data_IF_433379163555
#
_entry.id   IF_433379163555
#
_cell.length_a   1.000
_cell.length_b   1.000
_cell.length_c   1.000
_cell.angle_alpha   90.00
_cell.angle_beta   90.00
_cell.angle_gamma   90.00
#
_symmetry.space_group_name_H-M   'P 1'
#
loop_
_entity.id
_entity.type
_entity.pdbx_description
1 polymer ?
#
# COMPACT_ATOMS: atom_id res chain seq x y z
N UNK A 1 1.54 11.40 19.93
CA UNK A 1 1.77 10.58 19.16
C UNK A 1 2.08 10.64 18.28
N UNK A 2 3.19 10.02 17.32
CA UNK A 2 3.84 10.14 16.11
C UNK A 2 2.69 9.64 14.84
N UNK A 3 3.15 10.24 13.80
CA UNK A 3 2.40 9.54 12.61
C UNK A 3 2.83 7.80 12.26
N UNK A 4 3.85 7.61 12.29
CA UNK A 4 3.92 6.26 12.31
C UNK A 4 3.38 5.27 13.58
N UNK A 5 3.48 5.71 14.19
CA UNK A 5 2.50 5.07 15.49
C UNK A 5 1.46 4.57 15.42
N UNK A 6 0.23 6.05 14.94
CA UNK A 6 -0.63 6.17 14.79
C UNK A 6 -1.08 5.50 13.58
N UNK A 7 -0.37 5.24 12.44
CA UNK A 7 -0.54 4.06 11.33
C UNK A 7 -0.16 2.60 11.51
N UNK A 8 0.48 2.32 12.40
CA UNK A 8 0.79 1.03 13.03
C UNK A 8 -0.40 1.06 13.53
N UNK A 9 -0.74 1.30 14.43
CA UNK A 9 -2.30 0.85 15.04
C UNK A 9 -3.60 0.93 14.31
N UNK A 10 -3.61 1.53 13.60
CA UNK A 10 -4.59 1.39 12.70
C UNK A 10 -4.45 0.59 11.71
N UNK A 11 -3.25 0.05 11.02
CA UNK A 11 -3.02 -1.35 10.42
C UNK A 11 -3.32 -2.43 11.53
N UNK A 12 -2.72 -1.88 12.42
CA UNK A 12 -3.55 -3.73 12.90
C UNK A 12 -4.88 -3.74 13.20
N UNK A 13 -5.54 -2.80 13.34
CA UNK A 13 -7.32 -2.70 13.61
C UNK A 13 -7.57 -2.73 12.00
N UNK A 14 -7.01 -2.45 11.26
CA UNK A 14 -7.45 -3.08 9.50
C UNK A 14 -7.11 -4.38 9.49
N UNK A 15 -6.39 -5.14 9.63
CA UNK A 15 -5.67 -6.61 9.42
C UNK A 15 -6.75 -7.46 10.03
N UNK A 16 -7.35 -7.09 11.27
CA UNK A 16 -8.09 -7.96 12.28
C UNK A 16 -9.40 -7.82 11.32
N UNK A 17 -9.89 -6.95 10.00
CA UNK A 17 -11.10 -7.30 9.02
C UNK A 17 -10.57 -8.24 8.26
N UNK A 18 -10.98 -9.63 7.92
CA UNK A 18 -11.29 -10.30 7.17
C UNK A 18 -11.35 -9.76 5.73
N UNK A 19 -12.30 -9.01 5.70
CA UNK A 19 -12.71 -8.19 4.19
C UNK A 19 -11.41 -7.19 3.61
N UNK A 20 -10.40 -6.58 4.44
CA UNK A 20 -9.89 -5.62 4.28
C UNK A 20 -9.29 -5.22 2.81
N UNK A 21 -8.47 -6.45 2.82
CA UNK A 21 -7.90 -6.74 1.25
C UNK A 21 -8.80 -6.88 0.36
N UNK A 22 -9.84 -8.00 0.49
CA UNK A 22 -10.43 -7.94 -0.51
C UNK A 22 -11.38 -6.48 -0.84
N UNK A 23 -11.45 -5.86 -0.36
CA UNK A 23 -12.03 -4.40 -0.49
C UNK A 23 -11.23 -3.79 -1.06
N UNK A 24 -10.15 -3.56 -0.72
CA UNK A 24 -8.53 -2.85 -1.50
C UNK A 24 -8.55 -3.43 -2.54
N UNK A 25 -8.43 -4.89 -2.75
CA UNK A 25 -8.38 -4.76 -4.34
C UNK A 25 -9.39 -4.66 -5.17
N UNK A 26 -11.02 -5.04 -4.75
CA UNK A 26 -12.06 -4.56 -5.61
C UNK A 26 -11.68 -2.91 -5.58
N UNK A 27 -11.52 -1.94 -5.09
CA UNK A 27 -11.51 -0.60 -5.19
C UNK A 27 -9.86 -0.52 -6.09
N UNK A 28 -9.40 -0.93 -5.80
CA UNK A 28 -7.97 -0.71 -6.84
C UNK A 28 -8.01 -1.42 -8.08
N UNK A 29 -8.49 -2.29 -8.20
CA UNK A 29 -8.69 -2.84 -9.84
C UNK A 29 -9.81 -1.83 -10.65
N UNK A 30 -11.39 -1.49 -9.98
CA UNK A 30 -11.60 -0.69 -10.28
C UNK A 30 -11.03 0.58 -10.91
N UNK A 31 -10.24 1.13 -10.35
CA UNK A 31 -9.59 2.52 -10.52
C UNK A 31 -9.18 2.87 -11.76
N UNK A 32 -8.63 2.01 -12.42
CA UNK A 32 -8.16 1.93 -13.87
C UNK A 32 -7.91 0.61 -14.82
N UNK A 33 -8.59 0.59 -15.88
CA UNK A 33 -8.23 -0.36 -16.63
C UNK A 33 -6.67 -1.15 -16.63
N UNK A 34 -5.79 -0.23 -17.08
CA UNK A 34 -4.37 -0.21 -16.45
C UNK A 34 -4.32 -0.94 -15.52
N UNK A 35 -4.48 -0.84 -14.34
CA UNK A 35 -4.46 -1.34 -13.30
C UNK A 35 -4.76 -2.60 -13.37
N UNK A 36 -6.35 -3.13 -13.64
CA UNK A 36 -6.64 -3.85 -13.60
C UNK A 36 -6.04 -5.42 -14.78
N UNK A 37 -5.63 -4.40 -15.69
CA UNK A 37 -4.54 -5.09 -16.66
C UNK A 37 -3.10 -5.87 -16.02
N UNK A 38 -2.41 -5.41 -15.73
CA UNK A 38 -1.44 -5.65 -14.25
C UNK A 38 -1.71 -6.94 -13.53
N UNK A 39 -2.99 -7.06 -13.28
CA UNK A 39 -3.95 -8.37 -12.32
C UNK A 39 -3.68 -9.53 -13.07
N UNK A 40 -3.99 -9.47 -14.05
CA UNK A 40 -5.00 -10.50 -15.16
C UNK A 40 -4.38 -11.82 -15.12
N UNK A 41 -3.29 -12.21 -14.44
CA UNK A 41 -2.59 -13.49 -13.97
C UNK A 41 -2.11 -13.85 -12.73
N UNK A 42 -2.53 -12.76 -11.63
CA UNK A 42 -2.11 -13.21 -10.59
C UNK A 42 -2.87 -13.97 -9.81
N UNK A 43 -2.14 -14.49 -9.10
CA UNK A 43 -2.71 -15.64 -7.89
C UNK A 43 -3.35 -14.44 -6.54
N UNK A 44 -4.69 -13.99 -6.53
CA UNK A 44 -5.23 -13.14 -5.79
C UNK A 44 -5.11 -13.51 -4.31
N UNK A 45 -5.22 -14.88 -3.96
CA UNK A 45 -5.43 -15.09 -2.57
C UNK A 45 -4.01 -14.81 -1.99
N UNK A 46 -2.47 -14.91 -3.03
CA UNK A 46 -1.05 -15.49 -2.75
C UNK A 46 -0.52 -13.47 -2.41
N UNK A 47 -1.57 -12.93 -3.17
CA UNK A 47 -0.91 -11.69 -3.49
C UNK A 47 -2.00 -10.56 -2.33
N UNK A 48 -2.94 -10.82 -2.15
CA UNK A 48 -3.26 -10.66 -0.69
C UNK A 48 -2.09 -10.55 0.23
N UNK A 49 -1.68 -11.67 0.48
CA UNK A 49 -0.96 -11.90 1.64
C UNK A 49 0.62 -10.96 1.03
N UNK A 50 1.35 -10.74 0.17
CA UNK A 50 2.09 -9.83 -0.16
C UNK A 50 2.23 -8.66 0.19
N UNK A 51 0.70 -7.78 -0.06
CA UNK A 51 0.12 -6.71 -0.21
C UNK A 51 0.07 -6.60 1.92
N UNK A 52 -0.31 -7.66 2.08
CA UNK A 52 -0.28 -7.31 3.56
C UNK A 52 1.39 -7.22 4.44
N UNK A 53 2.15 -7.77 4.22
CA UNK A 53 3.52 -7.75 4.42
C UNK A 53 4.46 -6.08 3.47
N UNK A 54 3.55 -6.10 2.63
CA UNK A 54 3.98 -4.89 2.24
C UNK A 54 3.63 -3.52 2.65
N UNK A 55 2.54 -3.36 3.14
CA UNK A 55 2.20 -2.49 3.67
C UNK A 55 2.86 -2.11 5.18
N UNK A 56 3.25 -3.33 5.77
CA UNK A 56 3.99 -3.34 6.80
C UNK A 56 5.24 -3.35 6.79
N UNK A 57 6.05 -3.32 5.84
CA UNK A 57 7.26 -3.04 5.32
C UNK A 57 7.41 -1.63 5.17
N UNK A 58 6.27 -0.84 4.46
CA UNK A 58 6.23 0.79 4.16
C UNK A 58 6.51 1.41 5.86
N UNK A 59 5.05 0.82 6.39
CA UNK A 59 5.40 1.45 7.84
C UNK A 59 6.81 1.40 8.89
N UNK A 60 7.03 0.34 8.70
CA UNK A 60 8.25 -0.20 9.30
C UNK A 60 9.55 0.19 8.96
N UNK A 61 9.88 0.98 7.48
CA UNK A 61 10.64 1.88 7.26
C UNK A 61 10.41 3.05 7.21
N UNK A 62 9.24 3.76 8.00
CA UNK A 62 8.89 5.15 8.17
C UNK A 62 9.53 5.08 9.58
N UNK A 63 9.07 3.75 10.05
CA UNK A 63 9.20 3.70 11.69
C UNK A 63 11.32 4.02 11.66
N UNK A 64 12.19 4.04 10.60
CA UNK A 64 13.42 4.25 10.73
C UNK A 64 14.27 3.38 10.29
N UNK A 65 13.35 1.60 10.05
CA UNK A 65 14.00 0.64 9.36
C UNK A 65 14.80 0.68 8.54
N UNK A 66 15.67 -0.35 7.86
CA UNK A 66 16.92 0.11 6.56
C UNK A 66 15.48 -0.10 5.53
N UNK A 67 16.03 0.96 4.15
CA UNK A 67 14.97 0.56 2.75
C UNK A 67 15.68 -0.85 2.15
N UNK A 68 16.25 -2.10 2.70
CA UNK A 68 16.65 -3.02 1.74
C UNK A 68 15.01 -3.74 1.15
N UNK A 69 14.14 -4.16 2.56
CA UNK A 69 12.78 -4.53 1.42
C UNK A 69 12.12 -3.69 0.61
N UNK A 70 11.99 -2.17 0.76
CA UNK A 70 11.48 -1.51 -0.43
C UNK A 70 12.72 -1.00 -1.72
N UNK A 71 13.90 -1.46 -1.72
CA UNK A 71 14.92 -1.51 -2.74
C UNK A 71 14.42 -2.48 -3.49
N UNK A 72 14.17 -3.77 -2.39
CA UNK A 72 13.59 -4.82 -3.51
C UNK A 72 12.35 -4.91 -4.18
N UNK A 73 11.46 -4.36 -3.76
CA UNK A 73 10.37 -3.34 -4.49
C UNK A 73 10.74 -3.12 -5.41
N UNK A 74 11.13 -1.92 -5.24
CA UNK A 74 11.72 -0.96 -6.64
C UNK A 74 12.30 -1.83 -7.01
N UNK A 75 13.38 -2.99 -7.25
CA UNK A 75 13.94 -3.93 -8.19
C UNK A 75 12.53 -4.38 -9.03
N UNK A 76 11.79 -5.25 -8.13
CA UNK A 76 10.82 -6.04 -8.96
C UNK A 76 9.62 -5.37 -9.60
N UNK A 77 9.54 -3.62 -9.59
CA UNK A 77 8.16 -3.08 -9.75
C UNK A 77 9.12 -2.16 -11.15
N UNK A 78 10.22 -2.36 -11.41
CA UNK A 78 10.73 -1.39 -12.26
C UNK A 78 10.39 -1.71 -13.65
N UNK A 79 10.86 -0.85 -14.46
CA UNK A 79 10.57 -0.83 -16.42
C UNK A 79 11.01 -2.27 -16.55
N UNK A 80 12.12 -2.93 -15.82
CA UNK A 80 12.24 -4.40 -16.71
C UNK A 80 12.18 -5.55 -16.07
N UNK A 81 11.19 -5.56 -15.42
CA UNK A 81 10.34 -6.42 -14.05
C UNK A 81 9.04 -6.55 -14.65
N UNK A 82 8.00 -6.03 -13.50
CA UNK A 82 6.92 -5.89 -13.74
C UNK A 82 6.48 -4.80 -14.26
N UNK A 83 7.21 -3.83 -15.01
CA UNK A 83 7.12 -2.73 -15.19
C UNK A 83 5.80 -1.57 -14.53
N UNK A 84 5.58 -1.46 -13.23
CA UNK A 84 4.95 -0.86 -12.81
C UNK A 84 4.95 1.00 -13.05
N UNK A 85 3.98 1.47 -13.76
CA UNK A 85 4.68 3.03 -14.33
C UNK A 85 4.10 3.80 -12.75
N UNK A 86 5.22 4.68 -12.74
CA UNK A 86 5.08 5.61 -11.17
C UNK A 86 3.48 6.38 -11.32
N UNK A 87 3.04 6.61 -12.11
CA UNK A 87 0.82 6.96 -12.24
C UNK A 87 0.40 6.14 -11.55
N UNK A 88 0.33 4.93 -11.56
CA UNK A 88 0.07 3.98 -10.35
C UNK A 88 -0.05 3.77 -9.74
N UNK A 89 1.07 4.50 -9.05
CA UNK A 89 1.18 4.38 -7.16
C UNK A 89 0.26 5.39 -6.56
N UNK A 90 -0.38 6.29 -7.67
CA UNK A 90 -1.12 7.39 -7.07
C UNK A 90 -2.56 6.52 -6.89
N UNK A 91 -3.27 5.58 -8.06
CA UNK A 91 -4.09 5.11 -7.26
C UNK A 91 -4.27 3.95 -6.61
N UNK A 92 -3.10 3.04 -6.66
CA UNK A 92 -2.94 2.10 -5.32
C UNK A 92 -3.22 3.30 -3.98
N UNK A 93 -2.55 4.08 -3.59
CA UNK A 93 -2.31 4.93 -2.37
C UNK A 93 -4.04 5.13 -2.61
N UNK A 94 -4.42 6.22 -3.32
CA UNK A 94 -5.92 6.37 -3.30
C UNK A 94 -7.22 5.51 -2.64
N UNK A 95 -6.62 4.07 -3.27
CA UNK A 95 -7.58 2.80 -3.17
C UNK A 95 -7.10 2.44 -1.43
N UNK A 96 -5.77 2.56 -1.24
CA UNK A 96 -5.68 2.11 -0.29
C UNK A 96 -6.55 3.12 1.25
N UNK A 97 -6.18 4.35 0.92
CA UNK A 97 -6.82 4.87 2.05
C UNK A 97 -8.81 5.44 2.06
N UNK A 98 -8.85 5.21 0.91
CA UNK A 98 -10.39 4.75 0.46
C UNK A 98 -10.83 3.42 1.39
N UNK A 99 -10.03 2.62 1.44
CA UNK A 99 -10.32 1.43 1.91
C UNK A 99 -10.34 1.67 3.80
N UNK A 100 -8.90 2.34 4.15
CA UNK A 100 -8.65 2.36 5.59
C UNK A 100 -9.99 3.21 6.37
N UNK A 101 -10.49 4.30 5.45
CA UNK A 101 -11.43 5.51 5.88
C UNK A 101 -12.86 4.23 5.72
N UNK A 102 -13.53 3.06 5.45
CA UNK A 102 -13.74 2.23 5.28
C UNK A 102 -14.03 1.34 6.52
N UNK A 103 -12.81 0.56 7.00
CA UNK A 103 -12.06 -0.26 7.84
C UNK A 103 -11.65 0.35 9.33
N UNK A 104 -11.45 1.50 9.36
CA UNK A 104 -10.90 1.70 10.66
C UNK A 104 -11.71 2.97 11.08
N UNK A 105 -12.68 3.06 12.29
CA UNK A 105 -14.22 3.81 12.42
C UNK A 105 -13.00 4.64 13.25
N UNK A 106 -11.81 4.26 14.08
CA UNK A 106 -11.18 4.96 14.84
C UNK A 106 -10.45 6.67 13.94
N UNK A 107 -10.20 6.16 12.36
CA UNK A 107 -9.58 7.12 11.66
C UNK A 107 -10.41 8.27 11.06
N UNK A 108 -9.98 9.24 11.94
CA UNK A 108 -10.30 10.92 11.47
C UNK A 108 -9.26 11.06 10.05
N UNK A 109 -9.73 12.34 9.50
CA UNK A 109 -8.66 12.90 8.99
C UNK A 109 -7.91 13.28 8.46
N UNK A 110 -7.44 13.74 9.67
CA UNK A 110 -6.09 13.86 10.41
C UNK A 110 -5.04 12.48 10.44
N UNK A 111 -5.75 11.77 10.78
CA UNK A 111 -5.13 10.11 10.73
C UNK A 111 -4.91 9.80 9.39
N UNK A 112 -6.26 10.26 8.33
CA UNK A 112 -5.84 9.57 6.83
C UNK A 112 -4.76 10.38 6.40
N UNK A 113 -4.56 11.78 6.87
CA UNK A 113 -3.25 12.35 6.38
C UNK A 113 -1.77 12.02 6.55
N UNK A 114 -2.22 11.25 7.95
CA UNK A 114 -0.90 10.54 8.38
C UNK A 114 -0.49 9.03 7.78
N UNK A 115 -1.51 8.48 7.25
CA UNK A 115 -1.40 7.43 6.47
C UNK A 115 -0.90 7.87 4.90
N UNK A 116 -1.48 9.00 4.39
CA UNK A 116 -0.71 9.65 2.99
C UNK A 116 0.71 9.90 3.57
N UNK A 117 1.29 10.70 4.37
CA UNK A 117 2.41 10.97 4.68
C UNK A 117 3.34 10.10 4.64
N UNK A 118 3.00 8.89 5.66
CA UNK A 118 4.13 7.14 5.72
C UNK A 118 3.87 6.62 4.77
N UNK A 119 2.62 6.67 3.87
CA UNK A 119 2.67 5.79 2.23
C UNK A 119 3.80 6.60 1.66
N UNK A 120 3.60 7.58 1.35
CA UNK A 120 4.50 8.41 0.26
C UNK A 120 5.93 8.51 0.71
N UNK A 121 6.60 8.44 2.06
CA UNK A 121 7.54 8.11 2.25
C UNK A 121 8.50 6.73 1.75
N UNK A 122 7.66 5.58 1.71
CA UNK A 122 7.91 4.61 1.39
C UNK A 122 7.74 4.33 -0.06
N UNK A 123 6.61 4.68 -0.70
CA UNK A 123 6.35 4.61 -2.44
C UNK A 123 7.15 5.32 -2.99
N UNK A 124 7.78 6.89 -2.19
CA UNK A 124 8.78 6.99 -3.28
C UNK A 124 10.04 6.74 -3.45
N UNK A 125 10.66 5.69 -2.70
CA UNK A 125 12.02 4.80 -2.83
C UNK A 125 11.56 3.47 -3.55
N UNK A 126 9.76 3.14 -3.89
CA UNK A 126 9.89 1.94 -4.68
C UNK A 126 9.66 2.64 -6.34
N UNK A 127 9.23 3.79 -6.22
CA UNK A 127 9.17 4.31 -8.07
C UNK A 127 10.21 4.88 -8.47
N UNK A 128 11.33 5.27 -7.56
CA UNK A 128 13.12 5.86 -7.40
C UNK A 128 13.45 4.27 -8.48
N UNK A 129 12.98 3.14 -8.47
CA UNK A 129 13.65 2.24 -9.18
C UNK A 129 12.79 2.45 -10.98
N UNK A 130 12.04 2.68 -11.27
CA UNK A 130 11.10 2.40 -12.29
C UNK A 130 11.84 3.07 -13.47
#
# INVERSE_FOLDING_TARGET
MTDENLVFQSYGRCCAKPEFFDDFYRTFLASSPEVAEKFTHTDMVAQKQLLRAGILNLVLYARGLPPTKLQALAESHSRHRLDIKPHLYTYWVNALLDTIRRHDPEMDEAGIRAWDRVLTKGVEVIRGGY
#
